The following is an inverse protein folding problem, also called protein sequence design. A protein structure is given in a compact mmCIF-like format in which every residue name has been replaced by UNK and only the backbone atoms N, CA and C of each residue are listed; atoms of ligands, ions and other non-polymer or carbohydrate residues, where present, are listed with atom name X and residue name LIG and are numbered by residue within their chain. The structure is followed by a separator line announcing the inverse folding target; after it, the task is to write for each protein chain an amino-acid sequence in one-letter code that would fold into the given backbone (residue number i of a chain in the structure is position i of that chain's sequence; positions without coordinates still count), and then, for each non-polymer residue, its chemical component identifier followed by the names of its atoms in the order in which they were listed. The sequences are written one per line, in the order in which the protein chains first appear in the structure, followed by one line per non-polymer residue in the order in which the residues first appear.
data_IF_830082484869
#
_entry.id   IF_830082484869
#
_cell.length_a   1.000
_cell.length_b   1.000
_cell.length_c   1.000
_cell.angle_alpha   90.00
_cell.angle_beta   90.00
_cell.angle_gamma   90.00
#
_symmetry.space_group_name_H-M   'P 1'
#
loop_
_entity.id
_entity.type
_entity.pdbx_description
1 polymer ?
#
# COMPACT_ATOMS: atom_id res chain seq x y z
N UNK A 1 -15.29 -11.24 30.49
CA UNK A 1 -15.43 -12.32 29.28
C UNK A 1 -15.98 -11.12 27.87
N UNK A 2 -16.48 -10.13 28.17
CA UNK A 2 -16.50 -9.15 26.67
C UNK A 2 -14.69 -8.80 25.75
N UNK A 3 -13.95 -8.81 26.43
CA UNK A 3 -12.80 -8.68 26.19
C UNK A 3 -11.98 -9.43 25.54
N UNK A 4 -12.58 -11.00 25.50
CA UNK A 4 -11.75 -12.07 25.41
C UNK A 4 -12.73 -12.55 23.55
N UNK A 5 -14.16 -11.73 23.75
CA UNK A 5 -14.80 -11.67 22.13
C UNK A 5 -14.15 -10.84 21.36
N UNK A 6 -13.93 -9.84 22.28
CA UNK A 6 -13.91 -8.39 20.90
C UNK A 6 -12.33 -8.99 20.27
N UNK A 7 -11.12 -9.83 20.70
CA UNK A 7 -9.81 -10.62 20.72
C UNK A 7 -10.32 -11.66 19.50
N UNK A 8 -10.99 -12.16 19.68
CA UNK A 8 -11.31 -13.45 18.86
C UNK A 8 -12.10 -13.26 17.56
N UNK A 9 -13.37 -12.13 17.81
CA UNK A 9 -13.80 -11.32 16.36
C UNK A 9 -12.76 -10.79 15.51
N UNK A 10 -11.93 -9.96 16.18
CA UNK A 10 -10.23 -9.34 15.81
C UNK A 10 -9.42 -9.95 15.00
N UNK A 11 -9.44 -11.65 15.38
CA UNK A 11 -8.47 -11.89 14.61
C UNK A 11 -8.97 -12.60 13.16
N UNK A 12 -10.02 -13.17 13.33
CA UNK A 12 -11.23 -13.70 12.30
C UNK A 12 -11.34 -12.53 11.32
N UNK A 13 -11.43 -10.94 11.51
CA UNK A 13 -11.58 -10.07 10.74
C UNK A 13 -10.51 -10.19 9.92
N UNK A 14 -8.49 -9.56 10.48
CA UNK A 14 -7.61 -9.64 10.34
C UNK A 14 -7.47 -10.66 9.35
N UNK A 15 -7.12 -12.07 9.68
CA UNK A 15 -6.96 -12.58 8.70
C UNK A 15 -7.80 -12.47 7.68
N UNK A 16 -9.26 -12.27 7.36
CA UNK A 16 -10.02 -12.37 5.90
C UNK A 16 -9.63 -10.94 5.13
N UNK A 17 -9.10 -9.70 5.84
CA UNK A 17 -8.52 -8.65 5.51
C UNK A 17 -7.31 -9.09 4.81
N UNK A 18 -6.57 -10.06 5.39
CA UNK A 18 -5.22 -9.96 4.65
C UNK A 18 -5.33 -11.30 3.51
N UNK A 19 -6.78 -11.67 3.40
CA UNK A 19 -7.08 -12.43 2.19
C UNK A 19 -7.13 -11.74 1.20
N UNK A 20 -7.47 -10.45 1.58
CA UNK A 20 -8.04 -9.12 0.22
C UNK A 20 -6.72 -9.26 -0.22
N UNK A 21 -5.33 -9.33 0.38
CA UNK A 21 -3.76 -8.91 -0.54
C UNK A 21 -4.04 -9.96 -2.08
N UNK A 22 -4.30 -11.03 -1.37
CA UNK A 22 -4.14 -12.06 -2.62
C UNK A 22 -5.23 -12.61 -3.30
N UNK A 23 -6.49 -11.49 -3.18
CA UNK A 23 -6.98 -11.74 -4.29
C UNK A 23 -6.76 -10.32 -5.37
N UNK A 24 -6.30 -9.28 -4.56
CA UNK A 24 -5.72 -7.76 -5.47
C UNK A 24 -4.81 -8.06 -6.12
N UNK A 25 -3.73 -8.90 -5.62
CA UNK A 25 -2.66 -9.58 -6.34
C UNK A 25 -2.94 -10.48 -7.32
N UNK A 26 -3.92 -11.81 -7.63
CA UNK A 26 -4.17 -12.40 -8.37
C UNK A 26 -4.99 -11.77 -9.81
N UNK A 27 -6.08 -10.77 -9.18
CA UNK A 27 -6.54 -9.34 -9.93
C UNK A 27 -5.42 -8.68 -11.09
N UNK A 28 -4.55 -8.12 -10.32
CA UNK A 28 -3.04 -7.32 -10.81
C UNK A 28 -3.07 -8.27 -12.02
N UNK A 29 -2.56 -9.64 -11.55
CA UNK A 29 -1.64 -10.47 -12.10
C UNK A 29 -3.03 -10.83 -13.65
N UNK A 30 -4.44 -10.90 -13.38
CA UNK A 30 -4.93 -11.38 -14.78
C UNK A 30 -4.97 -9.98 -15.97
N UNK A 31 -4.64 -8.82 -15.08
CA UNK A 31 -4.71 -7.30 -15.70
C UNK A 31 -3.33 -7.49 -17.15
N UNK A 32 -2.13 -8.05 -16.07
CA UNK A 32 -1.10 -7.94 -16.78
C UNK A 32 -1.14 -8.91 -18.40
N UNK A 33 -1.69 -10.67 -17.71
CA UNK A 33 -1.61 -11.54 -18.59
C UNK A 33 -2.84 -11.37 -20.14
N UNK A 34 -3.49 -10.21 -19.50
CA UNK A 34 -4.46 -9.60 -20.73
C UNK A 34 -4.04 -8.55 -21.10
N UNK A 35 -2.47 -7.90 -20.80
CA UNK A 35 -1.78 -7.12 -21.55
C UNK A 35 -2.64 -5.26 -21.58
N UNK A 36 -3.28 -5.54 -20.28
CA UNK A 36 -4.18 -3.96 -19.93
C UNK A 36 -2.58 -3.22 -19.42
N UNK A 37 -1.70 -3.77 -18.66
CA UNK A 37 -0.46 -3.31 -17.86
C UNK A 37 0.46 -4.04 -17.71
N UNK A 38 1.50 -2.85 -18.03
CA UNK A 38 2.69 -3.94 -17.76
C UNK A 38 3.55 -3.87 -16.24
N UNK A 39 3.46 -5.01 -15.99
CA UNK A 39 4.25 -4.99 -14.38
C UNK A 39 5.11 -6.76 -14.48
N UNK A 40 6.36 -6.73 -14.29
CA UNK A 40 6.97 -8.28 -15.06
C UNK A 40 7.07 -8.47 -13.40
N UNK A 41 6.09 -8.06 -12.18
CA UNK A 41 6.91 -8.60 -10.91
C UNK A 41 5.73 -9.66 -10.10
N UNK A 42 4.46 -8.48 -10.40
CA UNK A 42 3.14 -9.14 -9.60
C UNK A 42 2.90 -10.65 -9.43
N UNK A 43 3.51 -11.87 -11.06
CA UNK A 43 3.52 -12.76 -11.33
C UNK A 43 3.86 -13.66 -9.87
N UNK A 44 5.34 -12.96 -9.66
CA UNK A 44 6.04 -13.64 -8.34
C UNK A 44 5.36 -13.55 -6.98
N UNK A 45 4.12 -12.83 -6.69
CA UNK A 45 3.59 -12.51 -5.75
C UNK A 45 2.25 -13.60 -5.77
N UNK A 46 1.91 -14.21 -6.79
CA UNK A 46 0.29 -14.96 -6.82
C UNK A 46 1.05 -16.40 -6.88
N UNK A 47 0.23 -17.26 -6.02
CA UNK A 47 0.26 -18.37 -6.08
C UNK A 47 -0.06 -19.15 -7.05
N UNK A 48 -1.69 -18.90 -7.58
CA UNK A 48 -2.67 -19.25 -8.31
C UNK A 48 -3.14 -18.35 -8.97
N UNK A 49 -2.79 -18.03 -10.47
CA UNK A 49 -3.16 -17.38 -11.34
C UNK A 49 -4.99 -17.41 -11.44
N UNK A 50 -5.55 -16.36 -11.43
CA UNK A 50 -7.03 -16.18 -11.58
C UNK A 50 -7.32 -15.13 -13.01
N UNK A 51 -8.19 -16.11 -13.33
CA UNK A 51 -8.82 -15.44 -14.84
C UNK A 51 -9.85 -14.24 -14.59
N UNK A 52 -10.08 -12.70 -14.39
CA UNK A 52 -10.87 -12.00 -14.01
C UNK A 52 -12.05 -11.77 -14.75
N UNK A 53 -13.19 -11.31 -15.25
CA UNK A 53 -14.12 -10.96 -16.26
C UNK A 53 -13.46 -9.45 -16.70
N UNK A 54 -13.57 -9.23 -18.32
CA UNK A 54 -13.27 -8.67 -19.00
C UNK A 54 -13.46 -6.60 -17.87
N UNK A 55 -14.68 -6.43 -17.06
CA UNK A 55 -15.35 -5.60 -16.03
C UNK A 55 -14.17 -5.14 -15.07
N UNK A 56 -13.77 -6.42 -14.71
CA UNK A 56 -13.08 -6.09 -13.25
C UNK A 56 -11.57 -6.17 -13.75
N UNK A 57 -10.62 -6.50 -15.09
CA UNK A 57 -9.76 -6.30 -15.60
C UNK A 57 -9.58 -4.57 -15.99
N UNK A 58 -10.81 -4.07 -16.49
CA UNK A 58 -10.87 -2.42 -16.85
C UNK A 58 -10.83 -2.13 -15.38
N UNK A 59 -11.31 -2.16 -14.38
CA UNK A 59 -11.26 -1.71 -13.27
C UNK A 59 -9.73 -1.55 -12.59
N UNK A 60 -9.47 -2.77 -12.41
CA UNK A 60 -8.28 -2.77 -12.14
C UNK A 60 -7.18 -1.98 -13.07
N UNK A 61 -7.28 -2.05 -14.25
CA UNK A 61 -6.42 -1.10 -14.89
C UNK A 61 -6.86 0.34 -14.43
N UNK A 62 -8.00 0.81 -14.55
CA UNK A 62 -8.31 2.42 -14.44
C UNK A 62 -7.36 2.46 -12.72
N UNK A 63 -7.86 1.91 -11.94
CA UNK A 63 -7.09 1.93 -10.49
C UNK A 63 -5.48 2.15 -10.84
N UNK A 64 -4.92 1.28 -11.68
CA UNK A 64 -3.45 1.08 -11.59
C UNK A 64 -2.91 2.47 -11.98
N UNK A 65 -3.75 2.75 -13.02
CA UNK A 65 -3.23 4.27 -13.86
C UNK A 65 -3.44 5.50 -13.28
N UNK A 66 -4.88 5.50 -12.17
CA UNK A 66 -5.07 6.73 -11.81
C UNK A 66 -3.73 6.88 -10.34
N UNK A 67 -3.45 5.75 -9.86
CA UNK A 67 -2.36 6.21 -8.56
C UNK A 67 -0.85 6.36 -9.35
N UNK A 68 -0.89 5.19 -10.69
CA UNK A 68 0.46 5.72 -11.91
C UNK A 68 0.19 7.06 -12.49
N UNK A 69 -0.50 7.62 -12.53
CA UNK A 69 -0.22 9.03 -13.41
C UNK A 69 -0.12 10.09 -11.86
N UNK A 70 -0.66 10.09 -10.85
CA UNK A 70 -0.83 11.02 -10.04
C UNK A 70 0.79 10.83 -9.11
N UNK A 71 1.10 9.45 -9.41
CA UNK A 71 2.62 9.24 -8.49
C UNK A 71 3.82 9.83 -9.86
N UNK A 72 3.72 9.93 -10.80
CA UNK A 72 4.77 9.97 -11.85
C UNK A 72 4.56 11.81 -11.70
N UNK A 73 3.22 12.08 -11.42
CA UNK A 73 2.84 13.72 -12.04
C UNK A 73 3.93 14.36 -10.60
N UNK A 74 3.99 13.77 -9.36
CA UNK A 74 4.58 14.03 -7.92
C UNK A 74 6.21 14.07 -8.57
N UNK A 75 6.23 12.76 -8.93
CA UNK A 75 7.83 12.66 -8.99
C UNK A 75 8.14 13.28 -9.91
N UNK A 76 7.78 13.68 -10.69
CA UNK A 76 8.55 14.91 -11.57
C UNK A 76 8.36 16.10 -11.51
N UNK A 77 7.26 16.69 -10.40
CA UNK A 77 7.08 18.08 -9.76
C UNK A 77 8.20 18.69 -9.85
N UNK A 78 8.98 19.59 -9.91
CA UNK A 78 10.16 20.18 -9.48
C UNK A 78 9.86 21.77 -8.56
N UNK A 79 10.41 22.02 -7.46
CA UNK A 79 10.20 22.82 -6.59
C UNK A 79 11.04 23.95 -7.32
N UNK A 80 10.58 25.36 -7.80
CA UNK A 80 11.14 26.15 -8.61
C UNK A 80 12.32 27.11 -7.06
N UNK A 81 13.38 26.23 -6.98
CA UNK A 81 14.35 27.07 -6.14
C UNK A 81 15.64 27.27 -7.14
N UNK A 82 15.90 28.86 -6.90
CA UNK A 82 16.98 28.93 -7.49
C UNK A 82 18.06 28.33 -7.28
N UNK A 83 18.49 27.41 -6.65
CA UNK A 83 19.80 26.27 -7.07
C UNK A 83 19.15 24.79 -7.39
N UNK A 84 20.05 24.72 -8.50
CA UNK A 84 19.97 23.28 -9.67
C UNK A 84 19.87 22.06 -8.70
N UNK A 85 19.02 21.72 -7.46
CA UNK A 85 19.57 21.13 -6.76
C UNK A 85 18.00 20.23 -6.48
N UNK A 86 18.23 19.15 -7.48
CA UNK A 86 16.77 18.14 -7.37
C UNK A 86 15.66 18.06 -5.97
N UNK A 87 15.13 18.20 -5.82
CA UNK A 87 13.87 17.84 -4.47
C UNK A 87 14.15 16.01 -4.32
N UNK A 88 14.47 15.75 -3.42
CA UNK A 88 14.49 14.51 -3.26
C UNK A 88 13.04 14.37 -2.13
N UNK A 89 12.60 13.13 -2.98
CA UNK A 89 10.76 13.16 -2.23
C UNK A 89 10.77 11.38 -2.01
N UNK A 90 9.62 11.19 -0.93
CA UNK A 90 9.61 10.18 -0.36
C UNK A 90 8.18 9.43 -0.98
N UNK A 91 8.17 8.04 -0.80
CA UNK A 91 6.66 7.49 -1.03
C UNK A 91 6.60 6.82 0.26
N UNK A 92 5.15 7.01 0.96
CA UNK A 92 5.03 6.14 1.93
C UNK A 92 3.55 5.25 1.59
N UNK A 93 3.77 3.50 1.47
CA UNK A 93 2.59 3.15 1.18
C UNK A 93 2.35 2.11 2.62
N UNK A 94 0.61 2.82 2.93
CA UNK A 94 0.14 2.37 4.03
C UNK A 94 -1.10 0.86 3.48
N UNK A 95 -0.45 -0.28 4.30
CA UNK A 95 -1.18 -1.23 3.77
C UNK A 95 -1.00 -1.31 2.43
N UNK A 96 0.37 -1.77 2.32
CA UNK A 96 0.94 -1.78 0.81
C UNK A 96 0.84 -3.48 0.48
N UNK A 97 0.35 -4.49 0.65
CA UNK A 97 -0.04 -5.97 0.57
C UNK A 97 1.35 -6.23 -0.56
N UNK A 98 1.30 -6.99 -1.42
CA UNK A 98 1.93 -7.07 -2.47
C UNK A 98 1.77 -6.28 -3.34
N UNK A 99 2.18 -5.04 -3.31
CA UNK A 99 2.04 -4.31 -4.46
C UNK A 99 3.66 -3.88 -4.54
N UNK A 100 3.74 -3.84 -6.37
CA UNK A 100 5.09 -3.62 -6.59
C UNK A 100 5.64 -2.40 -7.39
N UNK A 101 5.45 -1.88 -7.16
CA UNK A 101 5.40 -0.02 -7.67
C UNK A 101 6.64 0.33 -7.54
N UNK A 102 7.28 -0.11 -6.26
CA UNK A 102 8.82 0.10 -6.15
C UNK A 102 9.84 -0.48 -7.16
N UNK A 103 9.42 -1.55 -7.48
CA UNK A 103 10.23 -2.29 -8.28
C UNK A 103 10.20 -1.86 -10.06
N UNK A 104 9.04 -1.68 -9.99
CA UNK A 104 8.50 -1.32 -11.07
C UNK A 104 9.43 0.46 -11.64
N UNK A 105 9.38 1.24 -10.64
CA UNK A 105 9.52 2.74 -10.65
C UNK A 105 11.16 2.61 -10.73
N UNK A 106 12.36 1.67 -9.88
CA UNK A 106 13.57 1.70 -10.06
C UNK A 106 14.11 0.54 -11.33
N UNK A 107 13.02 -0.42 -12.47
CA UNK A 107 13.26 -0.65 -13.27
C UNK A 107 13.07 0.54 -14.43
N UNK A 108 12.43 1.19 -14.25
CA UNK A 108 12.31 3.07 -15.50
C UNK A 108 13.02 3.36 -15.03
N UNK A 109 13.98 3.71 -13.90
CA UNK A 109 15.01 4.70 -13.61
C UNK A 109 14.55 5.68 -12.92
N UNK A 110 13.69 5.84 -12.51
CA UNK A 110 12.54 7.06 -11.71
C UNK A 110 12.38 6.56 -10.51
N UNK A 111 12.78 5.92 -9.51
CA UNK A 111 12.42 5.28 -7.83
C UNK A 111 12.93 7.16 -7.52
N UNK A 112 11.65 6.87 -5.90
CA UNK A 112 12.22 7.91 -5.25
C UNK A 112 13.52 8.16 -4.69
N UNK A 113 13.34 9.04 -3.51
CA UNK A 113 14.84 9.13 -2.51
C UNK A 113 14.92 7.99 -1.93
N UNK A 114 13.51 7.61 -1.31
CA UNK A 114 12.60 6.52 -0.06
C UNK A 114 11.64 6.07 -0.49
N UNK A 115 11.28 4.66 -0.44
CA UNK A 115 10.10 4.29 -0.88
C UNK A 115 9.57 3.00 0.57
N UNK A 116 9.10 3.62 1.40
CA UNK A 116 8.25 3.06 2.85
C UNK A 116 7.17 1.79 2.46
N UNK A 117 7.32 0.88 2.90
CA UNK A 117 5.82 -0.02 2.73
C UNK A 117 5.30 -0.44 3.72
N UNK A 118 4.06 -0.25 5.09
CA UNK A 118 3.68 -0.68 6.31
C UNK A 118 2.57 -1.82 6.05
N UNK A 119 2.18 -2.74 6.53
CA UNK A 119 1.81 -3.69 6.53
C UNK A 119 1.80 -4.46 7.74
N UNK A 120 0.71 -5.61 8.14
CA UNK A 120 0.98 -6.33 9.00
C UNK A 120 1.97 -6.99 8.89
N UNK A 121 2.31 -7.55 9.88
CA UNK A 121 3.83 -8.71 9.98
C UNK A 121 3.25 -10.00 8.90
N UNK A 122 2.14 -10.51 8.72
CA UNK A 122 1.91 -11.42 8.24
C UNK A 122 2.25 -11.31 6.77
N UNK A 123 1.18 -10.73 6.20
CA UNK A 123 1.67 -10.15 4.94
C UNK A 123 3.26 -9.76 4.63
N UNK A 124 3.99 -8.58 5.42
CA UNK A 124 5.61 -8.01 5.12
C UNK A 124 6.29 -9.34 5.38
N UNK A 125 5.98 -10.33 6.20
CA UNK A 125 6.71 -11.95 6.02
C UNK A 125 6.77 -12.43 4.97
N UNK A 126 5.89 -12.51 4.60
CA UNK A 126 5.52 -13.09 3.33
C UNK A 126 6.12 -12.39 2.06
N UNK A 127 6.14 -11.11 1.77
CA UNK A 127 6.68 -10.35 0.88
C UNK A 127 8.20 -10.40 0.63
N UNK A 128 8.70 -10.20 2.68
CA UNK A 128 10.39 -10.02 2.95
C UNK A 128 10.72 -11.58 2.06
N UNK A 129 9.71 -12.78 2.29
CA UNK A 129 10.16 -14.14 1.65
C UNK A 129 10.38 -14.50 0.45
N UNK A 130 9.46 -13.55 -0.33
CA UNK A 130 9.34 -13.54 -1.71
C UNK A 130 10.84 -12.30 -2.59
N UNK A 131 10.95 -11.40 -1.65
CA UNK A 131 12.18 -10.40 -1.88
C UNK A 131 13.52 -11.59 -1.51
N UNK A 132 13.76 -12.24 -0.89
CA UNK A 132 15.09 -12.83 -0.69
C UNK A 132 14.98 -14.05 -1.86
N UNK A 133 14.06 -14.48 -2.04
CA UNK A 133 14.09 -15.76 -2.61
C UNK A 133 14.61 -15.42 -4.42
N UNK A 134 13.59 -14.31 -4.97
CA UNK A 134 13.55 -14.17 -6.26
C UNK A 134 14.49 -13.30 -6.34
N UNK A 135 15.93 -13.15 -7.16
CA UNK A 135 16.66 -12.44 -7.47
C UNK A 135 16.39 -11.16 -8.19
N UNK A 136 14.74 -11.41 -8.88
CA UNK A 136 14.27 -10.09 -10.08
C UNK A 136 13.83 -8.99 -8.87
N UNK A 137 13.68 -9.50 -7.71
CA UNK A 137 13.24 -8.62 -6.47
C UNK A 137 14.55 -8.57 -5.34
N UNK A 138 15.23 -9.01 -5.14
CA UNK A 138 16.53 -8.93 -4.39
C UNK A 138 17.43 -8.23 -5.36
N UNK A 139 17.64 -8.02 -6.45
CA UNK A 139 18.61 -7.19 -7.45
C UNK A 139 18.09 -5.66 -7.42
N UNK A 140 16.35 -5.53 -7.16
CA UNK A 140 15.99 -3.89 -6.90
C UNK A 140 15.78 -3.77 -5.61
N UNK A 141 15.90 -3.98 -4.74
CA UNK A 141 16.42 -3.52 -2.95
C UNK A 141 18.18 -3.02 -2.77
N UNK A 142 18.93 -3.73 -3.41
CA UNK A 142 20.34 -3.70 -3.85
C UNK A 142 20.86 -4.98 -2.76
N UNK A 143 22.26 -5.00 -3.11
CA UNK A 143 23.10 -6.18 -2.36
C UNK A 143 23.01 -6.34 -0.87
N UNK A 144 23.46 -5.10 -0.80
CA UNK A 144 23.51 -4.38 0.93
C UNK A 144 22.18 -4.56 1.47
N UNK A 145 20.71 -4.52 1.35
CA UNK A 145 19.71 -4.81 2.09
C UNK A 145 20.25 -5.89 2.51
N UNK A 146 19.49 -5.55 4.47
CA UNK A 146 19.21 -6.62 5.52
C UNK A 146 17.41 -6.99 5.24
N UNK A 147 17.68 -8.10 5.05
CA UNK A 147 16.38 -8.93 5.15
C UNK A 147 16.05 -9.91 6.33
N UNK A 148 14.64 -9.45 7.01
CA UNK A 148 14.02 -10.29 8.17
C UNK A 148 13.10 -10.66 7.95
N UNK A 149 12.87 -12.13 7.59
CA UNK A 149 11.55 -12.76 7.43
C UNK A 149 11.00 -12.88 8.42
N UNK A 150 11.42 -13.46 9.43
CA UNK A 150 10.86 -13.53 10.96
C UNK A 150 10.15 -11.85 11.52
N UNK A 151 10.65 -10.78 11.44
CA UNK A 151 10.49 -9.85 11.79
C UNK A 151 9.98 -9.07 10.56
N UNK A 152 9.80 -9.51 9.26
CA UNK A 152 8.42 -9.24 8.37
C UNK A 152 9.33 -7.15 7.59
N UNK A 153 10.29 -7.60 7.52
CA UNK A 153 11.14 -6.43 7.48
C UNK A 153 12.34 -6.72 6.41
N UNK A 154 12.57 -5.60 5.16
CA UNK A 154 13.47 -5.45 4.23
C UNK A 154 13.89 -3.76 4.50
N UNK A 155 15.48 -4.13 4.33
CA UNK A 155 15.86 -2.53 4.73
C UNK A 155 16.91 -2.39 3.77
N UNK A 156 17.09 -1.04 2.85
CA UNK A 156 17.85 -0.75 2.19
C UNK A 156 18.11 0.54 1.89
N UNK A 157 19.01 1.27 1.20
CA UNK A 157 19.07 2.63 0.86
C UNK A 157 17.94 3.55 0.52
N UNK A 158 16.87 2.91 -0.47
CA UNK A 158 16.15 3.20 -0.87
C UNK A 158 14.67 2.75 -0.70
N UNK A 159 14.76 1.66 -0.07
CA UNK A 159 13.30 0.62 0.26
C UNK A 159 13.79 0.49 2.06
N UNK A 160 12.48 0.09 1.79
CA UNK A 160 11.80 0.05 3.53
C UNK A 160 11.05 -0.64 3.60
N UNK A 161 10.40 -1.91 3.81
CA UNK A 161 9.39 -2.86 4.26
C UNK A 161 9.28 -3.51 5.42
N UNK A 162 8.00 -2.43 6.48
CA UNK A 162 8.55 -2.61 8.01
C UNK A 162 6.84 -2.95 8.53
N UNK A 163 6.61 -4.14 9.15
CA UNK A 163 5.15 -4.71 9.87
C UNK A 163 5.03 -3.38 10.79
N UNK A 164 3.92 -3.24 10.82
CA UNK A 164 2.93 -2.29 11.54
C UNK A 164 1.55 -2.46 11.61
N UNK A 165 1.01 -2.77 12.56
CA UNK A 165 -0.72 -2.13 12.65
C UNK A 165 -0.96 -0.86 12.18
N UNK A 166 -1.44 -0.25 11.23
CA UNK A 166 -1.86 0.82 11.40
C UNK A 166 -2.21 1.84 12.29
N UNK A 167 -3.34 0.95 12.74
CA UNK A 167 -4.58 2.02 13.81
C UNK A 167 -3.69 1.88 14.76
N UNK A 168 -2.46 1.84 15.13
CA UNK A 168 -1.30 2.37 16.60
C UNK A 168 -0.76 3.10 15.90
N UNK A 169 -1.25 4.74 15.91
CA UNK A 169 -0.68 6.06 15.20
C UNK A 169 0.52 5.86 16.31
N UNK A 170 1.12 5.42 17.33
CA UNK A 170 2.06 5.53 18.27
C UNK A 170 3.60 4.85 17.81
N UNK A 171 3.31 3.11 17.10
CA UNK A 171 3.54 2.67 16.45
C UNK A 171 4.01 2.92 15.02
N UNK A 172 3.09 3.56 14.38
CA UNK A 172 3.03 4.22 12.73
C UNK A 172 4.06 5.40 12.79
N UNK A 173 4.00 6.24 13.65
CA UNK A 173 5.11 7.34 14.15
C UNK A 173 6.39 6.74 14.17
N UNK A 174 6.77 5.80 14.95
CA UNK A 174 7.94 4.99 15.06
C UNK A 174 8.89 4.36 13.85
N UNK A 175 7.70 4.46 12.83
CA UNK A 175 8.11 3.81 11.52
C UNK A 175 9.08 4.72 11.05
N UNK A 176 8.50 6.61 10.92
CA UNK A 176 9.69 7.60 10.69
C UNK A 176 11.07 7.61 11.14
N UNK A 177 11.48 7.05 12.11
CA UNK A 177 12.14 6.97 12.78
C UNK A 177 13.10 5.51 12.26
N UNK A 178 12.41 4.63 12.15
CA UNK A 178 12.98 3.22 11.69
C UNK A 178 13.40 3.03 10.14
N UNK A 179 12.83 4.45 9.55
CA UNK A 179 12.70 4.10 8.11
C UNK A 179 13.83 5.09 7.41
N UNK A 180 14.09 5.94 8.34
CA UNK A 180 15.26 7.56 8.03
C UNK A 180 14.01 8.56 7.71
N UNK A 181 12.80 7.82 7.42
CA UNK A 181 11.57 9.14 6.49
C UNK A 181 11.94 10.68 7.29
N UNK A 182 12.07 11.42 6.17
CA UNK A 182 12.01 12.86 6.68
C UNK A 182 10.61 13.82 6.26
N UNK A 183 10.25 13.94 7.54
CA UNK A 183 8.72 15.27 7.59
C UNK A 183 9.35 16.31 6.74
N UNK A 184 10.45 16.84 6.78
CA UNK A 184 10.35 18.08 6.22
C UNK A 184 10.18 18.00 4.33
N UNK A 185 10.63 16.39 3.79
CA UNK A 185 10.96 16.18 2.16
C UNK A 185 8.76 16.25 1.73
N UNK A 186 8.66 16.60 0.51
CA UNK A 186 7.34 16.43 0.11
C UNK A 186 7.36 14.42 -0.04
N UNK A 187 6.34 14.03 0.30
CA UNK A 187 6.11 12.85 0.59
C UNK A 187 4.78 12.46 -0.06
N UNK A 188 4.67 11.64 -0.55
CA UNK A 188 3.23 10.46 -1.34
C UNK A 188 2.76 9.57 -0.78
N UNK A 189 1.93 9.87 -0.10
CA UNK A 189 1.50 8.77 0.74
C UNK A 189 0.07 8.37 0.25
N UNK A 190 0.34 6.45 0.28
CA UNK A 190 -0.74 5.59 -0.64
C UNK A 190 -1.50 4.80 0.39
N UNK A 191 -2.94 5.01 0.32
CA UNK A 191 -3.93 4.60 1.14
C UNK A 191 -4.72 3.57 -0.24
N UNK A 192 -4.60 2.24 -0.82
CA UNK A 192 -5.16 1.68 -1.85
C UNK A 192 -6.19 0.51 -1.77
N UNK A 193 -7.05 0.69 -0.90
CA UNK A 193 -8.40 -0.02 -0.43
C UNK A 193 -7.76 -0.90 0.80
N UNK A 194 -7.60 0.43 1.91
CA UNK A 194 -7.01 0.02 3.37
C UNK A 194 -7.61 0.73 4.03
N UNK A 195 -8.23 1.89 4.41
CA UNK A 195 -8.57 2.50 4.94
C UNK A 195 -10.40 1.41 5.26
N UNK A 196 -10.75 1.21 4.32
CA UNK A 196 -11.67 0.92 4.55
C UNK A 196 -11.90 -0.11 5.35
N UNK A 197 -11.04 -1.03 5.61
CA UNK A 197 -11.33 -1.99 6.62
C UNK A 197 -11.28 -1.76 8.13
N UNK A 198 -11.14 -0.27 8.08
CA UNK A 198 -11.02 0.16 9.46
C UNK A 198 -12.23 1.22 10.06
N UNK A 199 -12.57 1.06 11.26
CA UNK A 199 -13.43 2.00 12.13
C UNK A 199 -13.00 3.62 11.58
N UNK A 200 -14.01 4.04 11.61
CA UNK A 200 -14.04 5.78 11.29
C UNK A 200 -13.38 6.06 12.27
N UNK A 201 -12.91 6.52 13.62
CA UNK A 201 -11.93 6.95 14.85
C UNK A 201 -10.40 6.21 14.21
N UNK A 202 -10.27 5.19 13.86
CA UNK A 202 -8.96 4.55 13.58
C UNK A 202 -8.56 5.68 11.89
N UNK A 203 -9.48 5.54 10.97
CA UNK A 203 -9.00 6.15 9.51
C UNK A 203 -9.24 7.64 9.92
N UNK A 204 -9.64 8.32 10.62
CA UNK A 204 -9.63 9.62 11.19
C UNK A 204 -7.66 10.13 11.83
N UNK A 205 -7.72 8.88 12.54
CA UNK A 205 -6.36 9.41 13.14
C UNK A 205 -5.73 9.22 12.42
N UNK A 206 -5.83 8.43 11.73
CA UNK A 206 -4.38 8.44 10.18
C UNK A 206 -4.21 9.41 9.48
N UNK A 207 -5.47 9.70 9.00
CA UNK A 207 -5.35 10.73 8.30
C UNK A 207 -4.63 12.31 8.99
N UNK A 208 -5.58 12.43 10.22
CA UNK A 208 -5.10 13.33 11.13
C UNK A 208 -3.32 13.35 11.53
N UNK A 209 -3.27 12.11 11.75
CA UNK A 209 -1.73 11.83 12.09
C UNK A 209 -0.44 12.36 10.33
N UNK A 210 -0.86 11.84 9.71
CA UNK A 210 -0.29 12.25 8.28
C UNK A 210 -0.25 13.80 7.93
N UNK A 211 -1.32 14.36 8.36
CA UNK A 211 -1.55 15.68 8.19
C UNK A 211 -0.70 16.60 9.11
N UNK A 212 -0.52 16.04 10.20
CA UNK A 212 0.41 16.94 11.23
C UNK A 212 1.72 16.53 11.28
N UNK A 213 2.38 15.07 10.68
CA UNK A 213 3.60 14.78 10.60
C UNK A 213 4.35 15.61 9.14
N UNK A 214 3.63 15.61 8.38
CA UNK A 214 4.61 16.07 6.81
C UNK A 214 3.96 17.33 7.22
N UNK A 215 5.07 18.50 6.54
CA UNK A 215 5.13 19.56 6.06
C UNK A 215 4.55 19.64 4.39
N UNK A 216 4.59 18.57 3.70
CA UNK A 216 4.00 18.99 2.30
C UNK A 216 3.93 17.68 2.21
N UNK A 217 2.31 17.51 1.80
CA UNK A 217 2.25 15.65 1.75
C UNK A 217 1.11 15.96 0.38
N UNK A 218 0.83 14.53 -0.34
CA UNK A 218 -0.01 14.69 -1.19
C UNK A 218 -0.79 12.91 -0.26
N UNK A 219 -1.80 12.77 -0.33
CA UNK A 219 -2.15 11.44 0.02
C UNK A 219 -3.42 11.14 -0.80
N UNK A 220 -3.08 10.04 -1.58
CA UNK A 220 -3.75 9.34 -2.50
C UNK A 220 -4.18 8.17 -1.59
N UNK A 221 -5.90 8.88 -2.15
CA UNK A 221 -7.09 7.34 -1.43
C UNK A 221 -7.54 7.08 -2.61
N UNK A 222 -7.52 5.54 -2.43
CA UNK A 222 -8.61 4.80 -3.50
C UNK A 222 -8.95 3.74 -2.69
N UNK A 223 -10.83 4.44 -2.45
CA UNK A 223 -11.74 2.97 -1.68
C UNK A 223 -12.79 3.19 -2.67
N UNK A 224 -13.93 2.10 -1.75
CA UNK A 224 -15.43 2.39 -2.35
C UNK A 224 -16.24 3.26 -2.03
N UNK A 225 -17.33 3.89 -2.48
CA UNK A 225 -18.08 4.96 -2.14
C UNK A 225 -19.26 4.59 -2.52
N UNK A 226 -20.92 5.48 -2.17
CA UNK A 226 -21.87 4.76 -2.45
C UNK A 226 -22.09 3.71 -1.80
N UNK A 227 -22.57 3.34 -0.43
CA UNK A 227 -22.88 2.12 0.14
C UNK A 227 -24.12 1.73 0.24
N UNK A 228 -25.19 3.21 -0.29
CA UNK A 228 -26.81 3.23 0.13
C UNK A 228 -27.13 2.80 -1.62
N UNK A 229 -26.82 2.31 -2.58
CA UNK A 229 -27.14 2.42 -3.55
C UNK A 229 -27.51 0.40 -3.74
N UNK A 230 -27.87 -0.12 -4.51
CA UNK A 230 -28.02 -1.65 -4.58
C UNK A 230 -26.41 -2.06 -5.00
N UNK A 231 -25.84 -1.18 -5.64
CA UNK A 231 -23.96 -2.22 -5.98
C UNK A 231 -23.65 -1.90 -4.70
N UNK A 232 -23.87 -1.17 -3.53
CA UNK A 232 -23.14 -0.90 -2.60
C UNK A 232 -23.68 -2.01 -1.24
N UNK A 233 -24.89 -2.01 -1.36
CA UNK A 233 -25.49 -2.96 -0.57
C UNK A 233 -24.84 -4.62 -0.75
N UNK A 234 -25.44 -4.78 -2.10
CA UNK A 234 -24.79 -5.78 -2.67
C UNK A 234 -22.98 -6.13 -2.18
N UNK A 235 -22.27 -5.18 -2.23
CA UNK A 235 -20.64 -5.00 -2.08
C UNK A 235 -20.52 -5.26 -0.47
N UNK A 236 -21.54 -4.77 0.09
CA UNK A 236 -21.42 -4.80 1.63
C UNK A 236 -21.84 -6.29 2.17
N UNK A 237 -22.88 -6.60 1.87
CA UNK A 237 -23.08 -8.11 2.13
C UNK A 237 -21.82 -9.16 1.22
N UNK A 238 -21.24 -9.05 0.42
CA UNK A 238 -20.53 -9.96 0.08
C UNK A 238 -18.63 -10.13 0.69
N UNK A 239 -18.48 -8.92 1.74
CA UNK A 239 -17.96 -8.51 2.41
C UNK A 239 -18.35 -8.89 3.74
N UNK A 240 -19.56 -9.13 4.56
CA UNK A 240 -19.66 -9.35 5.32
C UNK A 240 -18.78 -10.07 6.03
N UNK A 241 -17.99 -9.65 7.19
CA UNK A 241 -16.88 -10.38 7.90
C UNK A 241 -15.65 -9.66 8.08
N UNK A 242 -15.26 -9.04 6.78
CA UNK A 242 -14.44 -8.35 6.16
C UNK A 242 -14.74 -6.39 6.80
N UNK A 243 -15.54 -5.99 6.25
CA UNK A 243 -15.68 -4.26 6.54
C UNK A 243 -17.25 -4.57 7.09
N UNK A 244 -16.98 -3.99 8.29
CA UNK A 244 -18.09 -3.22 9.37
C UNK A 244 -18.62 -2.15 9.01
N UNK A 245 -18.02 -1.18 8.28
CA UNK A 245 -18.37 0.48 7.58
C UNK A 245 -17.47 0.54 6.18
N UNK A 246 -18.80 0.76 5.59
CA UNK A 246 -17.80 1.48 4.08
C UNK A 246 -18.27 3.68 4.90
N UNK A 247 -16.83 3.65 4.74
CA UNK A 247 -16.39 5.00 4.98
C UNK A 247 -16.78 5.51 3.58
N UNK A 248 -17.45 6.43 3.36
CA UNK A 248 -17.24 7.99 2.24
C UNK A 248 -16.57 8.90 3.28
N UNK A 249 -15.31 8.78 2.46
CA UNK A 249 -14.35 9.28 2.79
C UNK A 249 -13.35 10.56 2.39
N UNK A 250 -13.94 11.66 1.34
CA UNK A 250 -13.64 12.64 0.69
C UNK A 250 -12.53 12.90 1.28
N UNK A 251 -11.28 13.02 1.12
CA UNK A 251 -9.81 13.98 1.45
C UNK A 251 -9.99 14.75 0.11
N UNK A 252 -9.94 15.90 -0.14
CA UNK A 252 -9.65 17.48 -0.95
C UNK A 252 -8.30 17.20 0.04
N UNK A 253 -6.68 17.49 -0.34
CA UNK A 253 -5.89 18.39 -0.18
C UNK A 253 -6.25 19.36 -1.14
#
# INVERSE_FOLDING_TARGET
MERAAADSRSSGSTAAVQATNDDAAASKLSCVNKGYMKDEYVHLFVRRPVKRAPIINRGYYARWVALRKLLLQFLKSERHNNDNIQTKKQILSLGAGFDTTYFQLVNEGIAPHLYVEVDFKEVTSKKAALVERYSLLRDKVGPEASISIERGEVLSDHYKLLSADIRDIQKLDSIIGLAHLDPSLPTFIIAECVLIYLDPDSTHAIVGWAAKKFSTAVFFLYEQIHPDDAFGEQMIKNLEGIINYLIIMIVFF
#
